data_IF_101439568253
#
_entry.id   IF_101439568253
#
_cell.length_a   1.000
_cell.length_b   1.000
_cell.length_c   1.000
_cell.angle_alpha   90.00
_cell.angle_beta   90.00
_cell.angle_gamma   90.00
#
_symmetry.space_group_name_H-M   'P 1'
#
loop_
_entity.id
_entity.type
_entity.pdbx_description
1 polymer ?
#
# COMPACT_ATOMS: atom_id res chain seq x y z
N UNK A 1 -95.03 15.26 -1.14
CA UNK A 1 -94.33 14.67 -0.59
C UNK A 1 -93.08 13.78 -1.33
N UNK A 2 -91.93 15.23 -1.83
CA UNK A 2 -91.07 14.64 -2.55
C UNK A 2 -89.80 14.40 -2.00
N UNK A 3 -89.06 13.19 -2.12
CA UNK A 3 -87.75 13.15 -1.92
C UNK A 3 -86.32 13.28 -3.01
N UNK A 4 -86.14 14.39 -2.81
CA UNK A 4 -85.23 14.68 -3.77
C UNK A 4 -83.69 13.94 -3.09
N UNK A 5 -83.47 13.13 -3.82
CA UNK A 5 -82.02 12.50 -4.15
C UNK A 5 -80.54 13.97 -4.62
N UNK A 6 -79.81 13.52 -4.32
CA UNK A 6 -78.78 14.88 -4.60
C UNK A 6 -77.51 13.81 -5.00
N UNK A 7 -77.17 13.02 -5.90
CA UNK A 7 -75.98 12.58 -6.68
C UNK A 7 -74.60 12.54 -5.94
N UNK A 8 -73.84 11.93 -4.92
CA UNK A 8 -72.80 12.89 -3.96
C UNK A 8 -71.62 12.04 -5.81
N UNK A 9 -71.08 12.83 -6.24
CA UNK A 9 -69.93 13.03 -6.77
C UNK A 9 -68.65 12.32 -6.44
N UNK A 10 -68.35 11.00 -6.68
CA UNK A 10 -67.05 10.33 -5.93
C UNK A 10 -65.99 10.93 -6.93
N UNK A 11 -65.64 11.79 -6.11
CA UNK A 11 -63.80 12.24 -6.93
C UNK A 11 -62.94 11.32 -7.20
N UNK A 12 -62.30 10.59 -7.87
CA UNK A 12 -61.50 9.83 -8.18
C UNK A 12 -60.43 10.37 -8.25
N UNK A 13 -59.45 10.24 -7.46
CA UNK A 13 -57.99 10.52 -7.24
C UNK A 13 -57.31 9.47 -7.98
N UNK A 14 -56.79 10.63 -9.71
CA UNK A 14 -56.06 9.72 -10.29
C UNK A 14 -54.81 10.38 -9.79
N UNK A 15 -54.42 9.45 -8.61
CA UNK A 15 -52.52 9.81 -8.02
C UNK A 15 -51.63 8.21 -9.00
N UNK A 16 -51.81 8.94 -10.33
CA UNK A 16 -51.06 8.26 -11.33
C UNK A 16 -49.32 8.80 -11.56
N UNK A 17 -48.54 8.90 -9.58
CA UNK A 17 -47.62 9.32 -9.60
C UNK A 17 -46.58 8.89 -10.97
N UNK A 18 -46.04 9.84 -11.72
CA UNK A 18 -45.09 9.42 -12.67
C UNK A 18 -44.08 8.66 -11.88
N UNK A 19 -43.13 7.56 -11.88
CA UNK A 19 -42.07 7.39 -11.42
C UNK A 19 -41.09 8.26 -11.24
N UNK A 20 -40.82 8.63 -10.11
CA UNK A 20 -39.69 9.53 -10.04
C UNK A 20 -38.56 9.13 -10.40
N UNK A 21 -38.17 9.23 -11.31
CA UNK A 21 -36.64 8.86 -12.35
C UNK A 21 -35.27 9.61 -11.39
N UNK A 22 -34.85 8.91 -10.83
CA UNK A 22 -33.75 9.65 -10.15
C UNK A 22 -32.58 10.10 -11.41
N UNK A 23 -32.50 11.74 -11.21
CA UNK A 23 -31.21 12.28 -12.03
C UNK A 23 -30.08 11.19 -12.45
N UNK A 24 -29.48 11.09 -13.28
CA UNK A 24 -28.43 9.94 -13.83
C UNK A 24 -27.17 10.71 -12.51
N UNK A 25 -26.95 11.43 -13.13
CA UNK A 25 -25.77 12.45 -11.91
C UNK A 25 -26.08 12.15 -10.13
N UNK A 26 -27.19 11.69 -9.82
CA UNK A 26 -27.45 11.40 -8.50
C UNK A 26 -26.71 9.49 -8.13
N UNK A 27 -27.80 8.98 -9.24
CA UNK A 27 -27.33 7.71 -9.38
C UNK A 27 -26.00 7.65 -9.33
N UNK A 28 -25.28 8.45 -10.38
CA UNK A 28 -23.48 8.14 -10.43
C UNK A 28 -22.81 8.51 -8.65
N UNK A 29 -23.47 9.37 -8.05
CA UNK A 29 -22.77 9.66 -6.87
C UNK A 29 -23.31 8.98 -5.96
N UNK A 30 -24.60 8.27 -6.25
CA UNK A 30 -25.04 7.15 -5.10
C UNK A 30 -24.13 6.18 -5.30
N UNK A 31 -23.90 5.72 -6.50
CA UNK A 31 -23.26 4.60 -6.81
C UNK A 31 -21.41 4.27 -6.29
N UNK A 32 -21.31 5.81 -6.72
CA UNK A 32 -19.82 5.80 -6.47
C UNK A 32 -19.33 5.69 -4.63
N UNK A 33 -20.16 5.66 -3.86
CA UNK A 33 -20.07 5.60 -2.47
C UNK A 33 -19.84 3.90 -1.88
N UNK A 34 -21.04 3.50 -3.15
CA UNK A 34 -21.20 1.56 -2.89
C UNK A 34 -19.63 0.54 -3.02
N UNK A 35 -19.49 -0.30 -2.14
CA UNK A 35 -18.20 -1.31 -2.13
C UNK A 35 -18.22 -2.35 -3.33
N UNK A 36 -16.78 -2.13 -4.00
CA UNK A 36 -16.52 -2.85 -5.43
C UNK A 36 -18.01 -4.37 -5.67
N UNK A 37 -17.75 -4.75 -4.31
CA UNK A 37 -18.58 -5.87 -4.29
C UNK A 37 -20.09 -6.08 -4.74
N UNK A 38 -21.16 -4.65 -4.43
CA UNK A 38 -22.00 -4.14 -4.92
C UNK A 38 -22.42 -3.79 -6.05
N UNK A 39 -21.18 -2.93 -6.45
CA UNK A 39 -21.01 -2.14 -8.12
C UNK A 39 -20.63 -3.52 -8.76
N UNK A 40 -19.87 -4.32 -8.73
CA UNK A 40 -19.88 -5.98 -9.88
C UNK A 40 -21.19 -6.56 -9.70
N UNK A 41 -22.58 -6.53 -8.88
CA UNK A 41 -23.47 -7.03 -9.01
C UNK A 41 -24.33 -6.38 -9.74
N UNK A 42 -24.35 -4.50 -9.71
CA UNK A 42 -24.94 -3.63 -10.44
C UNK A 42 -24.64 -3.54 -12.11
N UNK A 43 -23.40 -3.30 -12.10
CA UNK A 43 -23.00 -4.45 -13.72
C UNK A 43 -23.74 -5.49 -14.30
N UNK A 44 -24.31 -6.21 -13.56
CA UNK A 44 -24.96 -7.33 -14.21
C UNK A 44 -26.63 -6.45 -14.89
N UNK A 45 -27.26 -5.46 -13.84
CA UNK A 45 -28.30 -5.13 -13.83
C UNK A 45 -29.09 -5.09 -15.65
N UNK A 46 -28.21 -3.88 -15.55
CA UNK A 46 -28.68 -3.35 -16.98
C UNK A 46 -27.82 -2.53 -17.77
N UNK A 47 -27.91 -2.13 -19.07
CA UNK A 47 -26.37 -1.60 -19.68
C UNK A 47 -25.41 -0.41 -19.26
N UNK A 48 -26.83 0.64 -18.92
CA UNK A 48 -26.24 1.71 -18.74
C UNK A 48 -25.40 1.54 -17.44
N UNK A 49 -25.75 0.49 -16.11
CA UNK A 49 -25.15 0.75 -15.17
C UNK A 49 -23.54 -0.27 -15.89
N UNK A 50 -23.63 -0.56 -16.30
CA UNK A 50 -22.89 -1.89 -16.96
C UNK A 50 -21.71 -0.57 -17.57
N UNK A 51 -22.18 0.48 -18.50
CA UNK A 51 -21.25 1.12 -19.29
C UNK A 51 -21.15 2.20 -17.90
N UNK A 52 -21.18 2.80 -16.96
CA UNK A 52 -21.24 3.81 -15.66
C UNK A 52 -20.21 2.88 -14.99
N UNK A 53 -20.42 2.04 -14.52
CA UNK A 53 -19.38 1.45 -13.65
C UNK A 53 -18.07 1.08 -14.06
N UNK A 54 -18.10 1.18 -15.76
CA UNK A 54 -16.66 0.54 -16.36
C UNK A 54 -16.28 1.82 -16.59
N UNK A 55 -16.61 2.80 -16.63
CA UNK A 55 -16.26 4.54 -17.09
C UNK A 55 -15.30 4.68 -16.43
N UNK A 56 -13.88 4.92 -16.83
CA UNK A 56 -12.60 5.58 -16.52
C UNK A 56 -12.37 6.42 -15.35
N UNK A 57 -13.82 7.58 -15.86
CA UNK A 57 -14.17 8.57 -14.80
C UNK A 57 -14.85 8.23 -13.51
N UNK A 58 -15.90 7.58 -13.92
CA UNK A 58 -15.98 6.83 -12.61
C UNK A 58 -15.60 5.76 -11.34
N UNK A 59 -14.71 5.03 -12.42
CA UNK A 59 -13.32 4.68 -11.34
C UNK A 59 -12.45 5.53 -10.48
N UNK A 60 -12.08 6.36 -11.46
CA UNK A 60 -11.19 6.98 -10.55
C UNK A 60 -11.91 8.30 -9.18
N UNK A 61 -13.44 8.19 -9.63
CA UNK A 61 -14.00 8.92 -8.83
C UNK A 61 -14.38 8.08 -7.48
N UNK A 62 -14.63 6.86 -7.86
CA UNK A 62 -15.15 5.59 -6.48
C UNK A 62 -13.82 5.44 -6.11
N UNK A 63 -12.52 5.61 -6.38
CA UNK A 63 -11.37 5.31 -6.04
C UNK A 63 -10.70 6.19 -4.51
N UNK A 64 -11.37 7.69 -5.43
CA UNK A 64 -11.46 8.76 -4.56
C UNK A 64 -11.64 8.42 -3.38
N UNK A 65 -12.91 7.93 -3.42
CA UNK A 65 -14.02 7.91 -2.63
C UNK A 65 -13.56 6.61 -1.71
N UNK A 66 -13.18 5.63 -1.86
CA UNK A 66 -12.49 4.21 -1.20
C UNK A 66 -11.35 4.45 -1.00
N UNK A 67 -10.62 5.47 -1.08
CA UNK A 67 -9.15 5.59 0.18
C UNK A 67 -9.58 5.95 1.19
N UNK A 68 -10.77 6.42 1.77
CA UNK A 68 -11.58 6.25 3.59
C UNK A 68 -11.69 5.15 3.75
N UNK A 69 -11.71 3.98 2.88
CA UNK A 69 -11.78 2.56 3.66
C UNK A 69 -10.65 1.41 3.26
N UNK A 70 -9.78 2.07 4.27
CA UNK A 70 -7.97 1.16 3.92
C UNK A 70 -8.45 -0.30 4.79
N UNK A 71 -8.18 -1.37 3.75
CA UNK A 71 -7.64 -2.48 4.30
C UNK A 71 -6.27 -2.57 4.59
N UNK A 72 -5.73 -4.06 5.69
CA UNK A 72 -4.60 -4.62 5.20
C UNK A 72 -5.20 -5.92 4.47
N UNK A 73 -3.67 -6.08 3.46
CA UNK A 73 -4.03 -7.34 2.70
C UNK A 73 -2.75 -8.08 3.24
N UNK A 74 -2.79 -9.52 3.10
CA UNK A 74 -1.96 -10.55 3.35
C UNK A 74 -2.07 -11.86 2.23
N UNK A 75 -0.98 -12.40 1.85
CA UNK A 75 -1.15 -13.18 1.48
C UNK A 75 -0.76 -14.76 2.41
N UNK A 76 -1.73 -15.34 2.60
CA UNK A 76 -1.48 -16.61 3.45
C UNK A 76 -0.83 -18.29 2.36
N UNK A 77 -0.48 -18.75 2.96
CA UNK A 77 0.80 -20.21 2.76
C UNK A 77 -0.51 -20.97 1.99
N UNK A 78 -1.87 -21.01 2.24
CA UNK A 78 -2.97 -21.68 1.74
C UNK A 78 -3.04 -21.36 0.27
N UNK A 79 -2.01 -19.95 -0.18
CA UNK A 79 -2.36 -19.48 -1.38
C UNK A 79 -3.99 -19.08 -1.28
N UNK A 80 -4.00 -18.04 -0.51
CA UNK A 80 -5.21 -17.02 -0.14
C UNK A 80 -4.55 -15.24 0.23
N UNK A 81 -5.60 -14.48 -0.22
CA UNK A 81 -5.54 -13.05 0.41
C UNK A 81 -6.70 -13.28 1.36
N UNK A 82 -5.67 -12.77 2.48
CA UNK A 82 -6.55 -12.51 3.39
C UNK A 82 -6.67 -10.76 3.30
N UNK A 83 -8.03 -10.01 3.75
CA UNK A 83 -8.00 -8.50 4.01
C UNK A 83 -8.91 -8.70 5.87
N UNK A 84 -7.90 -7.38 5.79
CA UNK A 84 -8.50 -7.20 7.10
C UNK A 84 -9.02 -5.42 7.31
N UNK A 85 -9.91 -5.11 7.94
CA UNK A 85 -10.77 -3.71 8.02
C UNK A 85 -10.34 -2.80 8.76
N UNK A 86 -9.54 -1.95 8.96
CA UNK A 86 -9.60 -0.64 9.50
C UNK A 86 -10.57 -0.45 10.49
N UNK A 87 -11.57 -0.23 10.16
CA UNK A 87 -12.49 -0.05 11.18
C UNK A 87 -12.89 -1.21 11.95
N UNK A 88 -12.81 -2.39 11.60
CA UNK A 88 -12.95 -3.53 12.09
C UNK A 88 -12.33 -3.93 12.99
N UNK A 89 -10.71 -3.97 12.50
CA UNK A 89 -9.62 -3.65 13.78
C UNK A 89 -10.04 -2.63 14.46
N UNK A 90 -9.94 -1.70 14.63
CA UNK A 90 -10.16 -0.55 16.13
C UNK A 90 -11.50 -1.11 16.88
N UNK A 91 -13.02 -1.93 16.15
CA UNK A 91 -13.99 -2.07 16.94
C UNK A 91 -13.65 -3.41 17.66
N UNK A 92 -12.38 -3.87 17.07
CA UNK A 92 -11.91 -5.12 18.28
C UNK A 92 -13.19 -6.57 17.89
N UNK A 93 -13.98 -6.13 16.65
CA UNK A 93 -14.65 -7.32 15.61
C UNK A 93 -13.80 -7.59 14.67
N UNK A 94 -12.54 -9.23 15.42
CA UNK A 94 -12.01 -9.35 14.33
C UNK A 94 -12.22 -10.33 13.79
N UNK A 95 -13.26 -10.95 13.87
CA UNK A 95 -14.18 -12.15 13.24
C UNK A 95 -14.00 -11.74 11.77
N UNK A 96 -13.90 -10.71 11.05
CA UNK A 96 -14.19 -10.90 9.55
C UNK A 96 -12.89 -10.30 8.78
N UNK A 97 -12.59 -11.77 8.87
CA UNK A 97 -11.28 -11.87 7.73
C UNK A 97 -11.72 -12.38 6.36
N UNK A 98 -11.95 -11.41 5.30
CA UNK A 98 -12.34 -11.69 3.94
C UNK A 98 -11.52 -12.62 3.63
N UNK A 99 -11.51 -13.84 3.33
CA UNK A 99 -10.44 -14.41 2.47
C UNK A 99 -10.58 -14.71 0.99
N UNK A 100 -9.87 -14.63 0.70
CA UNK A 100 -10.11 -14.45 -1.13
C UNK A 100 -9.29 -15.47 -1.71
N UNK A 101 -9.41 -16.33 -2.48
CA UNK A 101 -8.61 -17.83 -3.14
C UNK A 101 -8.38 -16.83 -4.16
N UNK A 102 -6.63 -16.93 -4.16
CA UNK A 102 -6.09 -16.75 -5.53
C UNK A 102 -6.80 -17.29 -6.83
N UNK A 103 -6.65 -16.84 -7.85
CA UNK A 103 -7.48 -17.56 -8.78
C UNK A 103 -6.63 -18.71 -9.41
N UNK A 104 -7.17 -20.14 -9.42
CA UNK A 104 -6.34 -21.26 -9.42
C UNK A 104 -5.99 -21.31 -10.89
N UNK A 105 -4.19 -21.33 -10.84
CA UNK A 105 -3.58 -21.81 -12.17
C UNK A 105 -1.96 -22.48 -11.31
N UNK A 106 -1.42 -22.97 -12.31
CA UNK A 106 -0.01 -23.92 -11.80
C UNK A 106 0.70 -23.12 -10.74
N UNK A 107 0.59 -21.77 -10.31
CA UNK A 107 0.81 -21.11 -9.67
C UNK A 107 1.23 -21.56 -7.84
N UNK A 108 0.34 -22.65 -7.42
CA UNK A 108 0.08 -23.20 -6.04
C UNK A 108 1.79 -23.44 -6.01
N UNK A 109 2.57 -23.59 -6.75
CA UNK A 109 4.49 -23.70 -6.23
C UNK A 109 4.71 -22.54 -6.30
N UNK A 110 4.34 -20.90 -6.60
CA UNK A 110 4.71 -19.46 -7.35
C UNK A 110 4.59 -19.15 -5.83
N UNK A 111 3.50 -19.30 -5.43
CA UNK A 111 3.35 -18.29 -4.04
C UNK A 111 3.52 -18.94 -3.27
N UNK A 112 4.11 -19.94 -2.77
CA UNK A 112 5.39 -20.58 -1.86
C UNK A 112 6.10 -19.60 -1.09
N UNK A 113 7.10 -19.05 -2.19
CA UNK A 113 8.21 -18.01 -2.22
C UNK A 113 7.41 -16.68 -2.73
N UNK A 114 6.43 -16.44 -3.10
CA UNK A 114 5.71 -15.37 -3.95
C UNK A 114 5.54 -13.78 -2.91
N UNK A 115 5.88 -12.71 -3.57
CA UNK A 115 6.06 -11.60 -2.42
C UNK A 115 5.41 -10.89 -3.12
N UNK A 116 4.67 -9.71 -1.83
CA UNK A 116 3.29 -8.23 -2.45
C UNK A 116 4.83 -7.74 -2.02
N UNK A 117 5.05 -7.27 -3.26
CA UNK A 117 5.61 -5.81 -3.33
C UNK A 117 4.72 -4.32 -2.77
N UNK A 118 3.90 -3.77 -3.24
CA UNK A 118 3.13 -3.01 -2.81
C UNK A 118 1.40 -3.13 -3.21
N UNK A 119 1.16 -2.02 -3.09
CA UNK A 119 -0.49 -2.38 -3.46
C UNK A 119 -0.25 -0.25 -4.10
N UNK A 120 -1.20 -0.09 -4.71
CA UNK A 120 -1.61 0.63 -5.71
C UNK A 120 -2.69 1.17 -6.56
N UNK A 121 -3.33 1.94 -6.01
CA UNK A 121 -4.85 2.24 -6.62
C UNK A 121 -5.93 0.97 -6.46
N UNK A 122 -5.21 -0.15 -5.12
CA UNK A 122 -6.48 -1.26 -5.25
C UNK A 122 -5.86 -2.01 -5.94
N UNK A 123 -4.56 -1.90 -6.96
CA UNK A 123 -3.64 -3.33 -7.87
C UNK A 123 -2.86 -3.48 -6.57
N UNK A 124 -2.97 -5.00 -6.36
CA UNK A 124 -1.84 -5.69 -5.90
C UNK A 124 -0.66 -6.24 -6.59
N UNK A 125 0.65 -5.61 -6.65
CA UNK A 125 1.49 -6.21 -7.23
C UNK A 125 2.86 -7.26 -6.26
N UNK A 126 2.71 -8.31 -6.99
CA UNK A 126 3.35 -9.39 -6.17
C UNK A 126 4.90 -10.31 -7.66
N UNK A 127 5.71 -10.34 -6.93
CA UNK A 127 6.51 -11.01 -7.67
C UNK A 127 6.28 -12.60 -7.39
N UNK A 128 5.91 -13.51 -8.44
CA UNK A 128 5.66 -15.08 -8.46
C UNK A 128 6.92 -15.29 -8.56
N UNK A 129 8.10 -16.73 -8.21
CA UNK A 129 9.01 -17.48 -8.32
C UNK A 129 8.62 -18.86 -9.17
N UNK A 130 9.31 -19.14 -10.82
CA UNK A 130 9.38 -20.43 -10.59
C UNK A 130 10.68 -21.02 -10.51
N UNK A 131 10.23 -22.38 -9.79
CA UNK A 131 11.23 -23.47 -9.48
C UNK A 131 11.74 -24.27 -11.04
N UNK A 132 10.77 -24.38 -11.17
CA UNK A 132 11.24 -25.11 -12.84
C UNK A 132 11.85 -24.30 -14.08
N UNK A 133 11.37 -23.10 -14.10
CA UNK A 133 12.41 -21.95 -14.99
C UNK A 133 13.67 -21.35 -14.26
N UNK A 134 13.63 -21.14 -13.11
CA UNK A 134 14.32 -20.17 -12.42
C UNK A 134 14.19 -18.91 -12.64
N UNK A 135 13.09 -18.84 -13.16
CA UNK A 135 12.63 -16.91 -13.57
C UNK A 135 11.45 -16.17 -12.58
N UNK A 136 11.63 -15.28 -12.05
CA UNK A 136 10.75 -14.35 -11.54
C UNK A 136 9.69 -13.72 -13.08
N UNK A 137 8.27 -13.78 -12.34
CA UNK A 137 7.18 -13.14 -12.95
C UNK A 137 6.17 -11.80 -12.29
N UNK A 138 5.83 -11.10 -12.69
CA UNK A 138 5.73 -9.77 -12.18
C UNK A 138 4.15 -10.42 -12.27
N UNK A 139 3.21 -9.73 -11.54
CA UNK A 139 2.08 -10.15 -11.40
C UNK A 139 1.15 -9.11 -10.87
N UNK A 140 -0.24 -8.66 -10.86
CA UNK A 140 -0.96 -8.25 -10.83
C UNK A 140 -2.28 -8.12 -10.58
N UNK A 141 -2.79 -8.24 -9.54
CA UNK A 141 -4.42 -8.44 -9.36
C UNK A 141 -5.35 -7.73 -8.54
N UNK A 142 -6.25 -7.37 -9.11
CA UNK A 142 -7.24 -6.73 -8.09
C UNK A 142 -8.33 -7.54 -7.22
N UNK A 143 -7.93 -7.72 -6.10
CA UNK A 143 -9.11 -9.09 -5.42
C UNK A 143 -10.49 -8.34 -5.32
N UNK A 144 -10.91 -7.38 -5.08
CA UNK A 144 -12.52 -6.89 -5.36
C UNK A 144 -12.94 -7.16 -6.56
N UNK A 145 -11.99 -6.73 -7.77
CA UNK A 145 -12.95 -7.39 -8.50
C UNK A 145 -13.21 -8.94 -9.04
N UNK A 146 -12.37 -9.59 -7.97
CA UNK A 146 -12.60 -11.31 -8.46
C UNK A 146 -11.87 -11.29 -9.83
N UNK A 147 -11.26 -10.84 -10.80
CA UNK A 147 -11.04 -11.14 -11.91
C UNK A 147 -9.82 -12.18 -11.95
N UNK A 148 -9.38 -12.95 -12.87
CA UNK A 148 -8.07 -13.23 -13.07
C UNK A 148 -6.72 -12.20 -12.95
N UNK A 149 -5.53 -12.97 -12.69
CA UNK A 149 -4.64 -12.06 -12.47
C UNK A 149 -3.63 -11.75 -13.92
N UNK A 150 -2.76 -10.55 -14.17
CA UNK A 150 -2.19 -10.93 -15.35
C UNK A 150 -0.76 -10.73 -14.76
N UNK A 151 -0.38 -11.53 -15.74
CA UNK A 151 1.53 -11.88 -15.81
C UNK A 151 1.87 -11.04 -16.74
N UNK A 152 3.12 -10.05 -16.20
CA UNK A 152 3.72 -9.52 -17.28
C UNK A 152 5.25 -10.01 -17.61
N UNK A 153 5.96 -9.82 -18.30
CA UNK A 153 7.71 -10.30 -18.43
C UNK A 153 8.34 -10.99 -17.36
N UNK A 154 9.07 -11.89 -17.96
CA UNK A 154 10.12 -12.97 -17.44
C UNK A 154 11.46 -12.09 -17.22
N UNK A 155 11.49 -11.57 -16.03
CA UNK A 155 12.66 -10.46 -16.36
C UNK A 155 13.97 -12.21 -15.25
N UNK A 156 14.39 -12.93 -16.57
CA UNK A 156 15.81 -13.20 -16.37
C UNK A 156 17.18 -13.30 -15.79
N UNK A 157 16.86 -12.98 -14.03
CA UNK A 157 17.82 -12.99 -13.72
C UNK A 157 18.60 -13.77 -12.84
N UNK A 158 19.39 -14.96 -13.15
CA UNK A 158 19.78 -15.84 -12.52
C UNK A 158 20.40 -16.05 -11.10
N UNK A 159 20.98 -14.55 -11.03
CA UNK A 159 22.28 -14.72 -10.36
C UNK A 159 21.99 -13.34 -9.35
N UNK A 160 21.08 -12.55 -9.48
CA UNK A 160 20.82 -10.87 -9.03
C UNK A 160 19.71 -11.15 -8.01
N UNK A 161 19.80 -10.86 -6.95
CA UNK A 161 18.66 -10.11 -6.02
C UNK A 161 17.87 -8.82 -6.41
N UNK A 162 17.01 -9.20 -7.21
CA UNK A 162 16.12 -7.56 -7.60
C UNK A 162 15.25 -7.16 -6.45
N UNK A 163 15.36 -5.76 -6.62
CA UNK A 163 13.90 -4.99 -5.44
C UNK A 163 13.56 -4.45 -6.56
N UNK A 164 12.16 -4.62 -6.13
CA UNK A 164 11.06 -4.15 -7.02
C UNK A 164 10.27 -2.99 -6.14
N UNK A 165 9.65 -1.95 -6.71
CA UNK A 165 8.61 -0.94 -6.47
C UNK A 165 7.79 -0.40 -7.71
N UNK A 166 6.62 -0.37 -6.91
CA UNK A 166 5.47 -0.21 -7.89
C UNK A 166 4.70 1.14 -7.49
N UNK A 167 3.78 1.54 -8.39
CA UNK A 167 3.12 2.72 -8.64
C UNK A 167 2.64 3.35 -9.90
N UNK A 168 1.86 4.44 -9.37
CA UNK A 168 0.77 5.24 -11.09
C UNK A 168 1.55 5.96 -11.30
N UNK A 169 2.17 6.12 -12.66
CA UNK A 169 2.05 7.92 -13.70
C UNK A 169 1.20 8.41 -13.50
N UNK A 170 1.03 9.56 -12.99
CA UNK A 170 0.02 10.12 -13.15
C UNK A 170 -0.47 10.81 -15.02
N UNK A 171 1.07 10.76 -15.33
CA UNK A 171 1.21 11.61 -16.29
C UNK A 171 0.17 11.08 -17.87
N UNK A 172 1.07 9.83 -17.75
CA UNK A 172 1.04 8.58 -18.99
C UNK A 172 -0.58 7.63 -18.34
N UNK A 173 -1.16 8.22 -17.45
CA UNK A 173 -2.74 7.19 -16.81
C UNK A 173 -1.88 5.85 -16.74
N UNK A 174 -0.73 5.24 -16.36
CA UNK A 174 -0.02 3.63 -16.25
C UNK A 174 0.30 3.19 -15.04
N UNK A 175 0.47 2.17 -14.76
CA UNK A 175 1.64 1.56 -13.79
C UNK A 175 2.44 1.41 -13.98
N UNK A 176 4.31 1.49 -13.48
CA UNK A 176 5.22 1.18 -13.52
C UNK A 176 5.79 0.37 -12.27
N UNK A 177 6.60 -0.46 -12.69
CA UNK A 177 7.19 -1.35 -12.16
C UNK A 177 8.67 -0.67 -12.32
N UNK A 178 9.89 -0.16 -10.96
CA UNK A 178 11.22 -0.18 -11.02
C UNK A 178 11.90 -1.41 -10.29
N UNK A 179 12.28 -2.33 -11.15
CA UNK A 179 13.35 -3.16 -10.77
C UNK A 179 14.82 -2.26 -10.31
N UNK A 180 15.28 -2.77 -9.42
CA UNK A 180 16.86 -2.35 -9.47
C UNK A 180 17.45 -3.80 -8.81
N UNK A 181 19.33 -3.27 -8.76
CA UNK A 181 19.74 -4.60 -8.16
C UNK A 181 21.28 -3.48 -8.31
N UNK A 182 21.99 -3.91 -7.11
CA UNK A 182 23.31 -3.48 -7.05
C UNK A 182 24.81 -3.87 -7.77
N UNK A 183 25.24 -3.35 -8.19
CA UNK A 183 26.44 -4.29 -8.87
C UNK A 183 27.85 -3.82 -8.27
N UNK A 184 28.64 -4.00 -8.09
CA UNK A 184 30.18 -4.20 -7.38
C UNK A 184 30.91 -4.71 -8.46
N UNK A 185 31.69 -4.09 -9.45
CA UNK A 185 32.55 -4.17 -10.37
C UNK A 185 33.95 -4.06 -9.37
N UNK A 186 35.11 -4.62 -9.73
CA UNK A 186 36.30 -4.92 -9.16
C UNK A 186 36.75 -3.51 -9.03
N UNK A 187 37.33 -2.71 -7.87
CA UNK A 187 38.35 -1.55 -7.92
C UNK A 187 37.22 -0.47 -7.95
N UNK A 188 35.74 -0.40 -8.07
CA UNK A 188 34.81 0.42 -8.56
C UNK A 188 33.88 0.60 -7.24
N UNK A 189 33.11 2.26 -6.93
CA UNK A 189 32.14 2.04 -6.13
C UNK A 189 31.05 1.37 -6.77
N UNK A 190 30.09 0.47 -6.18
CA UNK A 190 29.06 0.11 -6.12
C UNK A 190 27.96 0.93 -7.22
N UNK A 191 27.09 0.04 -8.11
CA UNK A 191 26.86 1.00 -8.81
C UNK A 191 25.37 0.31 -9.04
N UNK A 192 23.96 1.18 -8.98
CA UNK A 192 22.70 0.37 -9.26
C UNK A 192 22.78 0.46 -10.70
N UNK A 193 21.71 -0.87 -10.78
CA UNK A 193 21.02 -0.71 -12.64
C UNK A 193 19.77 -0.94 -12.11
N UNK A 194 19.18 0.15 -12.86
CA UNK A 194 17.39 0.46 -12.54
C UNK A 194 17.00 0.52 -13.82
N UNK A 195 15.76 -0.21 -13.69
CA UNK A 195 15.02 -0.54 -14.75
C UNK A 195 13.45 -0.26 -14.67
N UNK A 196 12.88 0.52 -16.01
CA UNK A 196 11.47 0.21 -15.35
C UNK A 196 10.11 -0.38 -16.54
N UNK A 197 9.44 -0.71 -15.97
CA UNK A 197 8.60 -1.74 -16.60
C UNK A 197 7.41 -0.96 -16.56
N UNK A 198 6.78 -0.63 -17.92
CA UNK A 198 5.52 -0.03 -17.90
C UNK A 198 4.07 -1.05 -18.45
N UNK A 199 3.45 -0.83 -17.92
CA UNK A 199 1.95 -1.53 -17.85
C UNK A 199 1.25 -1.65 -18.96
N UNK A 200 1.45 -0.02 -19.23
CA UNK A 200 0.91 0.11 -20.52
C UNK A 200 1.06 -0.70 -21.72
N UNK A 201 2.36 -0.75 -22.44
CA UNK A 201 2.84 -1.06 -23.59
C UNK A 201 3.71 -2.08 -23.17
N UNK A 202 3.56 -2.91 -22.08
CA UNK A 202 4.08 -4.40 -21.43
C UNK A 202 6.13 -3.83 -22.00
N UNK A 203 6.57 -3.50 -21.48
CA UNK A 203 7.73 -2.87 -22.79
C UNK A 203 8.50 -2.83 -21.09
N UNK A 204 9.96 -2.72 -21.13
CA UNK A 204 11.26 -2.80 -19.83
C UNK A 204 12.06 -1.62 -20.74
N UNK A 205 12.22 -0.86 -19.84
CA UNK A 205 13.71 -0.20 -20.32
C UNK A 205 14.39 0.11 -19.13
N UNK A 206 15.83 0.72 -19.15
CA UNK A 206 16.64 1.08 -18.53
C UNK A 206 16.25 2.51 -18.52
N UNK A 207 17.23 2.65 -17.02
CA UNK A 207 16.59 4.07 -16.72
C UNK A 207 17.86 4.90 -15.87
N UNK A 208 17.55 5.80 -15.68
CA UNK A 208 19.08 6.64 -15.06
C UNK A 208 19.09 5.54 -13.33
N UNK A 209 20.68 5.48 -12.76
CA UNK A 209 21.09 4.97 -11.94
C UNK A 209 20.57 5.58 -10.74
N UNK A 210 20.39 5.18 -9.73
CA UNK A 210 20.18 6.00 -8.10
C UNK A 210 21.09 7.10 -7.56
N UNK A 211 21.35 8.34 -7.90
CA UNK A 211 22.04 9.05 -7.37
C UNK A 211 22.85 8.69 -6.21
N UNK A 212 21.69 7.90 -4.97
CA UNK A 212 22.20 7.82 -4.01
C UNK A 212 21.57 6.06 -3.46
N UNK A 213 22.30 5.35 -3.32
CA UNK A 213 21.80 3.55 -3.48
C UNK A 213 21.07 4.13 -2.18
N UNK A 214 19.51 3.02 -2.58
CA UNK A 214 18.50 2.49 -1.81
C UNK A 214 19.39 1.90 -0.28
N UNK A 215 18.88 2.19 0.40
CA UNK A 215 19.59 1.05 1.66
C UNK A 215 18.37 -0.23 1.64
N UNK A 216 19.63 -0.99 1.55
CA UNK A 216 19.23 -2.33 0.89
C UNK A 216 19.30 -3.40 2.01
N UNK A 217 18.39 -4.06 2.77
CA UNK A 217 18.08 -5.25 3.40
C UNK A 217 18.12 -6.53 2.67
N UNK A 218 19.27 -7.22 4.26
CA UNK A 218 18.94 -8.66 3.73
C UNK A 218 17.86 -10.01 3.71
N UNK A 219 16.99 -9.47 4.84
CA UNK A 219 16.34 -9.83 5.21
C UNK A 219 14.64 -9.26 4.84
N UNK A 220 13.80 -9.53 3.82
CA UNK A 220 12.60 -8.88 3.82
C UNK A 220 12.69 -7.95 2.91
N UNK A 221 11.05 -7.29 2.49
CA UNK A 221 10.69 -6.53 1.87
C UNK A 221 10.98 -5.03 2.55
N UNK A 222 11.63 -4.90 3.38
CA UNK A 222 11.54 -3.34 3.89
C UNK A 222 12.70 -2.59 2.72
N UNK A 223 12.25 -1.58 2.41
CA UNK A 223 12.80 -0.55 1.66
C UNK A 223 12.40 -0.83 -0.12
N UNK A 224 11.54 -1.20 0.02
CA UNK A 224 11.15 -1.69 -1.67
C UNK A 224 10.34 -0.13 -2.04
N UNK A 225 10.60 0.90 -1.12
CA UNK A 225 9.75 1.79 -1.30
C UNK A 225 8.53 2.08 -1.44
N UNK A 226 8.34 3.48 -0.86
CA UNK A 226 6.80 3.89 -0.96
C UNK A 226 6.23 4.74 -1.59
N UNK A 227 5.12 4.00 -2.65
CA UNK A 227 4.38 5.15 -3.17
C UNK A 227 3.73 6.53 -2.97
N UNK A 228 3.80 7.77 -3.47
CA UNK A 228 3.34 8.89 -3.16
C UNK A 228 3.20 9.69 -4.47
N UNK A 229 1.95 9.90 -5.01
CA UNK A 229 1.36 11.01 -5.58
C UNK A 229 2.28 10.99 -6.60
N UNK A 230 2.26 9.78 -7.63
CA UNK A 230 3.38 9.72 -8.82
C UNK A 230 4.57 9.53 -8.63
N UNK A 231 5.06 9.58 -7.44
CA UNK A 231 6.60 9.28 -7.11
C UNK A 231 6.95 8.10 -6.28
N UNK A 232 7.99 7.50 -6.62
CA UNK A 232 8.26 6.00 -5.48
C UNK A 232 9.80 7.01 -4.57
N UNK A 233 9.53 6.58 -3.48
CA UNK A 233 10.36 6.77 -2.80
C UNK A 233 11.61 6.09 -2.36
N UNK A 234 12.72 6.15 -1.73
CA UNK A 234 13.48 5.14 -0.85
C UNK A 234 14.44 6.11 0.28
N UNK A 235 14.39 5.54 1.72
CA UNK A 235 15.17 6.01 2.48
C UNK A 235 16.79 5.24 2.06
N UNK A 236 17.98 6.01 1.81
CA UNK A 236 18.53 6.14 1.36
C UNK A 236 20.25 6.69 2.20
N UNK A 237 21.72 6.01 1.92
CA UNK A 237 22.75 6.24 3.13
C UNK A 237 23.72 6.90 1.98
N UNK A 238 23.80 8.10 2.00
CA UNK A 238 25.11 9.04 0.87
C UNK A 238 26.56 8.06 1.59
N UNK A 239 27.29 7.83 0.53
CA UNK A 239 28.72 7.30 0.62
C UNK A 239 28.95 6.01 1.51
N UNK A 240 27.73 5.33 1.81
CA UNK A 240 27.61 3.78 1.95
C UNK A 240 27.41 2.78 0.57
N UNK A 241 28.97 1.75 0.97
CA UNK A 241 29.19 1.13 0.15
C UNK A 241 28.96 -0.59 0.33
N UNK A 242 28.59 -0.55 1.50
CA UNK A 242 28.90 -1.80 1.75
C UNK A 242 27.38 -2.51 1.60
N UNK A 243 27.56 -3.67 0.76
CA UNK A 243 25.88 -4.06 0.47
C UNK A 243 25.87 -5.75 1.08
N UNK A 244 27.42 -5.84 1.91
CA UNK A 244 26.52 -7.38 3.28
C UNK A 244 26.31 -6.49 4.77
N UNK A 245 25.38 -6.73 5.44
CA UNK A 245 25.14 -6.67 6.33
C UNK A 245 24.55 -7.47 7.21
N UNK A 246 25.30 -7.68 8.67
CA UNK A 246 25.61 -8.35 9.33
C UNK A 246 25.24 -6.99 10.85
N UNK A 247 24.99 -7.98 12.19
CA UNK A 247 25.37 -6.61 13.55
C UNK A 247 26.19 -6.38 13.53
N UNK A 248 26.34 -4.85 14.34
CA UNK A 248 26.90 -4.09 14.11
C UNK A 248 27.42 -3.02 13.04
N UNK A 249 26.66 -2.18 12.21
CA UNK A 249 26.33 -2.19 10.98
C UNK A 249 26.97 -0.44 10.59
N UNK A 250 26.84 0.25 11.54
CA UNK A 250 26.36 1.29 11.72
C UNK A 250 27.60 2.27 12.66
N UNK A 251 29.08 1.22 12.18
CA UNK A 251 30.09 2.04 12.83
C UNK A 251 30.84 3.52 11.40
N UNK A 252 30.97 3.81 11.71
CA UNK A 252 31.10 4.98 11.35
C UNK A 252 30.11 6.07 10.22
N UNK A 253 28.95 5.69 10.28
CA UNK A 253 27.26 6.08 9.77
C UNK A 253 27.31 7.93 10.44
N UNK A 254 26.99 8.58 9.95
CA UNK A 254 26.45 10.15 10.42
C UNK A 254 25.30 10.09 9.89
N UNK A 255 23.76 11.37 10.78
CA UNK A 255 22.67 11.50 10.38
C UNK A 255 22.71 11.99 9.09
N UNK A 256 23.91 12.47 9.15
CA UNK A 256 23.85 13.66 7.70
C UNK A 256 24.10 12.86 6.32
N UNK A 257 24.41 11.94 6.21
CA UNK A 257 24.13 10.66 5.23
C UNK A 257 23.19 10.04 5.03
N UNK A 258 22.06 9.97 5.56
CA UNK A 258 20.37 9.69 5.64
C UNK A 258 20.10 10.45 4.51
N UNK A 259 19.54 9.74 3.63
CA UNK A 259 18.22 11.10 2.63
C UNK A 259 17.40 10.18 2.14
N UNK A 260 16.49 10.51 1.77
CA UNK A 260 15.37 9.68 0.95
C UNK A 260 15.20 10.31 -0.32
N UNK A 261 15.91 9.27 -1.36
CA UNK A 261 15.94 9.59 -2.81
C UNK A 261 14.27 9.09 -3.46
N UNK A 262 13.54 10.36 -4.06
CA UNK A 262 12.58 9.88 -4.83
C UNK A 262 12.55 10.30 -6.37
N UNK A 263 12.14 9.27 -6.94
CA UNK A 263 12.19 8.99 -8.09
C UNK A 263 10.58 9.78 -8.81
N UNK A 264 10.59 10.42 -9.77
CA UNK A 264 9.61 10.70 -10.06
C UNK A 264 8.60 10.02 -11.55
N UNK A 265 7.55 9.42 -11.50
CA UNK A 265 7.56 8.07 -12.13
C UNK A 265 7.66 8.97 -13.87
N UNK A 266 6.71 9.78 -13.90
CA UNK A 266 6.19 10.53 -15.01
C UNK A 266 7.75 11.23 -15.96
N UNK A 267 8.61 11.84 -15.13
CA UNK A 267 10.15 12.57 -15.74
C UNK A 267 11.40 11.43 -15.59
N UNK A 268 11.08 10.56 -14.86
CA UNK A 268 12.02 9.32 -14.40
C UNK A 268 13.20 10.22 -13.91
N UNK A 269 13.22 11.35 -13.60
CA UNK A 269 14.22 11.74 -12.67
C UNK A 269 14.60 11.93 -11.55
N UNK A 270 15.67 12.00 -10.39
CA UNK A 270 15.52 11.61 -9.08
C UNK A 270 15.70 12.79 -8.19
N UNK A 271 15.14 13.24 -7.22
CA UNK A 271 15.38 14.20 -6.38
C UNK A 271 15.79 13.56 -5.01
N UNK A 272 16.53 14.53 -3.87
CA UNK A 272 16.94 13.89 -2.90
C UNK A 272 16.22 14.96 -1.82
N UNK A 273 15.02 14.40 -0.96
CA UNK A 273 15.04 14.96 0.20
C UNK A 273 15.75 14.21 1.95
N UNK A 274 15.48 15.30 2.02
CA UNK A 274 16.17 15.98 3.55
C UNK A 274 15.36 15.10 4.71
N UNK A 275 16.28 14.54 5.67
CA UNK A 275 15.36 14.12 6.93
C UNK A 275 15.10 15.56 7.99
N UNK A 276 14.05 15.22 9.01
CA UNK A 276 13.96 16.55 9.87
C UNK A 276 15.16 16.76 10.53
N UNK A 277 15.32 17.88 10.85
CA UNK A 277 16.66 18.50 11.64
C UNK A 277 16.38 18.04 13.35
N UNK A 278 15.26 17.55 13.96
CA UNK A 278 15.24 16.96 14.89
C UNK A 278 15.61 15.42 14.88
N UNK A 279 16.27 14.74 13.41
CA UNK A 279 16.92 13.28 13.83
C UNK A 279 18.49 13.62 13.94
N UNK A 280 18.72 13.72 14.86
CA UNK A 280 20.30 14.19 15.39
C UNK A 280 20.88 13.15 15.89
N UNK A 281 20.91 11.87 15.85
CA UNK A 281 21.60 10.22 16.37
C UNK A 281 21.42 8.98 15.36
N UNK A 282 22.35 8.83 15.19
CA UNK A 282 22.19 7.25 14.01
C UNK A 282 21.52 6.56 14.88
N UNK A 283 20.12 5.88 14.34
CA UNK A 283 19.48 4.79 14.94
C UNK A 283 19.96 3.56 15.38
N UNK A 284 19.78 3.03 16.65
CA UNK A 284 20.24 1.50 16.59
C UNK A 284 19.78 0.64 15.48
N UNK A 285 18.28 1.02 15.74
CA UNK A 285 17.30 -0.32 14.67
C UNK A 285 17.36 0.47 13.17
N UNK A 286 17.37 -0.09 12.03
CA UNK A 286 17.01 0.73 10.57
C UNK A 286 15.62 1.35 10.57
N UNK A 287 16.01 2.86 10.20
CA UNK A 287 14.62 4.00 9.99
C UNK A 287 13.98 3.02 8.61
N UNK A 288 12.84 3.57 9.10
CA UNK A 288 11.85 3.10 7.95
C UNK A 288 11.21 4.40 7.25
N UNK A 289 10.75 4.13 6.49
CA UNK A 289 9.47 5.02 5.56
C UNK A 289 7.96 4.38 5.23
N UNK A 290 7.57 5.79 5.46
CA UNK A 290 5.80 5.26 4.97
C UNK A 290 5.00 6.36 4.20
N UNK A 291 4.02 5.77 4.06
CA UNK A 291 2.40 7.43 3.46
C UNK A 291 1.57 6.97 4.63
N UNK A 292 1.30 7.70 5.41
CA UNK A 292 0.43 8.22 6.34
C UNK A 292 -0.48 9.33 6.23
N UNK A 293 -1.77 9.12 5.44
CA UNK A 293 -2.73 10.46 5.50
C UNK A 293 -2.30 11.14 3.97
N UNK A 294 -1.50 10.14 2.75
CA UNK A 294 -0.92 11.10 1.95
C UNK A 294 0.28 11.85 2.05
N UNK A 295 1.08 11.89 3.37
CA UNK A 295 2.09 12.43 3.42
C UNK A 295 3.08 11.37 3.63
N UNK A 296 4.49 11.96 3.31
CA UNK A 296 5.32 11.04 3.45
C UNK A 296 6.07 11.11 5.25
N UNK A 297 6.18 9.70 5.59
CA UNK A 297 6.28 9.85 6.86
C UNK A 297 8.06 8.72 7.37
N UNK A 298 8.61 9.36 8.10
CA UNK A 298 10.05 8.65 8.27
C UNK A 298 10.01 8.57 9.75
N UNK A 299 10.01 7.32 9.71
CA UNK A 299 9.98 6.37 11.47
C UNK A 299 11.75 5.66 11.82
N UNK A 300 12.02 6.66 13.07
CA UNK A 300 13.46 5.63 13.79
C UNK A 300 13.08 5.30 14.71
N UNK A 301 14.30 4.44 15.54
CA UNK A 301 14.93 4.30 17.03
C UNK A 301 15.43 5.20 17.72
N UNK A 302 15.30 6.35 18.97
CA UNK A 302 15.93 7.09 19.55
C UNK A 302 16.40 6.48 20.58
N UNK A 303 17.28 7.01 20.66
CA UNK A 303 18.00 6.37 22.41
C UNK A 303 17.82 4.91 22.50
N UNK A 304 17.64 4.11 22.12
CA UNK A 304 16.90 2.75 22.44
C UNK A 304 15.90 2.74 23.28
N UNK A 305 14.94 3.35 23.42
CA UNK A 305 13.81 4.27 24.08
C UNK A 305 12.40 4.40 23.43
N UNK A 306 12.50 5.19 22.55
CA UNK A 306 11.53 5.51 21.76
C UNK A 306 11.51 4.63 20.30
N UNK A 307 10.17 4.79 20.06
CA UNK A 307 9.60 5.07 18.72
C UNK A 307 9.73 6.32 18.06
N UNK A 308 10.06 7.10 17.61
CA UNK A 308 9.79 8.54 16.73
C UNK A 308 9.46 7.91 15.38
N UNK A 309 8.18 9.14 15.16
CA UNK A 309 7.61 8.95 13.70
C UNK A 309 7.76 10.77 13.05
N UNK A 310 7.96 11.16 12.59
CA UNK A 310 8.00 12.16 11.61
C UNK A 310 6.86 12.11 10.27
N UNK A 311 6.17 13.68 9.64
CA UNK A 311 5.63 13.40 8.58
C UNK A 311 5.93 14.80 8.28
N UNK A 312 6.04 14.75 6.59
CA UNK A 312 6.16 15.34 6.29
C UNK A 312 4.98 16.40 5.17
N UNK A 313 4.69 17.65 5.96
CA UNK A 313 3.52 18.43 5.76
C UNK A 313 3.23 18.61 3.77
N UNK A 314 4.53 19.01 3.48
CA UNK A 314 4.62 19.81 2.18
C UNK A 314 5.88 18.95 1.14
N UNK A 315 5.38 18.36 0.70
CA UNK A 315 6.60 17.12 0.03
C UNK A 315 7.58 17.58 -0.64
N UNK A 316 9.11 17.24 -0.34
CA UNK A 316 10.15 17.89 -0.76
C UNK A 316 10.70 18.91 0.40
N UNK A 317 9.71 19.61 1.14
CA UNK A 317 10.16 20.52 1.96
C UNK A 317 10.74 20.03 3.04
N UNK A 318 12.00 20.50 3.70
CA UNK A 318 12.85 19.85 4.40
C UNK A 318 11.96 20.27 5.99
N UNK A 319 11.66 21.59 5.70
CA UNK A 319 11.18 22.79 6.95
C UNK A 319 10.10 22.41 7.41
N UNK A 320 9.28 21.53 6.65
CA UNK A 320 7.61 20.95 6.69
C UNK A 320 7.70 19.85 7.64
N UNK A 321 8.69 18.84 8.06
CA UNK A 321 8.63 17.68 8.77
C UNK A 321 8.11 18.18 10.40
N UNK A 322 7.41 17.48 10.65
CA UNK A 322 6.91 18.09 12.48
C UNK A 322 6.97 16.37 13.03
N UNK A 323 7.38 16.46 13.86
CA UNK A 323 6.92 15.24 14.82
C UNK A 323 5.87 14.67 14.78
N UNK A 324 5.24 13.64 14.46
CA UNK A 324 3.44 13.13 15.03
C UNK A 324 3.90 12.33 16.13
N UNK A 325 5.09 11.73 16.71
CA UNK A 325 4.51 10.29 17.42
C UNK A 325 5.74 10.17 18.23
N UNK A 326 6.03 9.95 19.07
CA UNK A 326 7.47 9.48 20.16
C UNK A 326 6.90 8.11 21.33
N UNK A 327 7.00 7.35 20.55
CA UNK A 327 6.27 6.12 21.37
C UNK A 327 7.42 4.99 22.14
N UNK A 328 7.12 5.30 23.41
CA UNK A 328 8.18 4.65 24.45
C UNK A 328 8.54 3.05 24.33
N UNK A 329 9.15 2.49 24.24
CA UNK A 329 9.45 1.10 24.06
C UNK A 329 8.81 0.52 25.15
N UNK A 330 8.77 1.21 25.95
CA UNK A 330 8.51 0.17 27.86
C UNK A 330 6.93 0.36 27.39
N UNK A 331 6.46 0.78 27.06
CA UNK A 331 4.67 0.23 26.58
C UNK A 331 4.51 -0.68 25.86
N UNK A 332 6.12 -0.97 24.94
CA UNK A 332 5.70 -2.54 23.88
C UNK A 332 6.50 -3.26 24.74
N UNK A 333 7.26 -3.15 25.96
CA UNK A 333 7.98 -4.60 26.34
C UNK A 333 6.98 -5.19 27.41
N UNK A 334 5.67 -4.95 27.78
CA UNK A 334 4.98 -5.49 27.98
C UNK A 334 4.66 -7.09 27.29
N UNK A 335 5.50 -6.87 26.26
CA UNK A 335 5.30 -8.15 25.39
C UNK A 335 6.38 -9.17 25.11
N UNK A 336 6.88 -9.98 25.69
CA UNK A 336 7.42 -10.74 25.47
C UNK A 336 8.26 -11.05 24.15
N UNK A 337 9.63 -9.84 23.68
CA UNK A 337 9.81 -10.29 22.16
C UNK A 337 11.42 -10.10 22.41
N UNK A 338 12.31 -10.85 22.54
CA UNK A 338 13.93 -10.37 22.89
C UNK A 338 14.27 -9.92 21.47
N UNK A 339 13.97 -9.48 20.47
CA UNK A 339 13.89 -9.36 18.75
C UNK A 339 14.14 -7.67 18.51
N UNK A 340 14.62 -7.81 17.60
CA UNK A 340 14.66 -6.01 16.95
C UNK A 340 13.69 -5.67 16.47
N UNK A 341 13.51 -4.40 17.43
CA UNK A 341 12.44 -3.88 16.78
C UNK A 341 12.00 -3.11 15.32
N UNK A 342 11.06 -3.47 14.52
CA UNK A 342 11.51 -3.20 13.27
C UNK A 342 10.01 -3.25 12.87
N UNK A 343 9.51 -1.85 13.43
CA UNK A 343 8.12 -1.40 13.01
C UNK A 343 7.59 -0.46 11.74
N UNK A 344 6.91 -1.06 11.21
CA UNK A 344 5.99 -0.30 10.36
C UNK A 344 4.52 0.46 10.41
N UNK A 345 4.89 1.48 10.04
CA UNK A 345 3.69 2.01 10.17
C UNK A 345 2.74 1.98 9.50
N UNK A 346 1.46 1.96 8.92
CA UNK A 346 0.61 1.22 8.02
C UNK A 346 -0.70 2.25 7.99
N UNK A 347 -1.13 2.87 8.85
CA UNK A 347 -2.61 3.40 8.83
C UNK A 347 -1.90 4.60 10.30
N UNK A 348 -2.85 5.77 9.93
CA UNK A 348 -3.40 7.27 10.97
C UNK A 348 -4.61 7.45 10.46
N UNK A 349 -5.24 6.93 11.81
CA UNK A 349 -6.58 8.05 11.94
C UNK A 349 -6.80 9.40 11.60
N UNK A 350 -8.17 9.74 10.97
CA UNK A 350 -8.14 11.11 10.66
C UNK A 350 -8.16 11.94 11.41
N UNK A 351 -8.39 11.69 12.51
CA UNK A 351 -8.51 12.61 14.08
C UNK A 351 -7.06 12.54 14.52
N UNK A 352 -6.03 12.02 13.86
CA UNK A 352 -4.76 11.84 14.17
C UNK A 352 -4.26 11.24 15.66
N UNK A 353 -5.14 10.41 16.33
CA UNK A 353 -5.13 9.81 17.53
C UNK A 353 -4.33 8.37 17.73
N UNK A 354 -4.89 7.90 16.54
CA UNK A 354 -5.00 6.47 16.52
C UNK A 354 -3.81 5.94 15.16
N UNK A 355 -2.55 4.92 16.12
CA UNK A 355 -1.66 4.58 14.71
C UNK A 355 -2.02 2.99 14.82
N UNK A 356 -1.68 2.73 13.50
CA UNK A 356 -1.63 1.29 13.20
C UNK A 356 -0.10 0.92 13.08
N UNK A 357 0.45 0.24 13.36
CA UNK A 357 1.65 -0.66 13.05
C UNK A 357 2.27 -1.98 13.44
N UNK A 358 2.78 -2.63 12.57
CA UNK A 358 2.99 -3.82 12.39
C UNK A 358 4.74 -4.03 12.73
N UNK A 359 5.15 -5.19 13.58
CA UNK A 359 6.31 -5.35 13.59
C UNK A 359 6.81 -6.82 12.58
N UNK A 360 7.34 -6.59 12.03
CA UNK A 360 7.94 -7.34 10.93
C UNK A 360 8.37 -8.65 11.56
N UNK A 361 9.01 -9.36 12.40
CA UNK A 361 9.59 -10.63 12.42
C UNK A 361 8.05 -11.58 13.51
N UNK A 362 7.52 -10.62 14.61
CA UNK A 362 6.27 -11.56 15.33
C UNK A 362 5.09 -11.24 13.95
N UNK A 363 4.85 -10.67 13.11
CA UNK A 363 3.80 -10.72 12.61
C UNK A 363 2.52 -9.57 13.27
N UNK A 364 2.73 -9.07 14.32
CA UNK A 364 1.85 -8.72 15.04
C UNK A 364 1.07 -7.60 14.93
N UNK A 365 0.07 -6.91 14.84
CA UNK A 365 -0.49 -5.79 14.12
C UNK A 365 -0.62 -4.98 16.07
N UNK A 366 -0.17 -3.52 16.12
CA UNK A 366 -0.17 -2.70 16.73
C UNK A 366 -1.24 -1.60 16.88
N UNK A 367 -2.03 -1.23 17.82
CA UNK A 367 -2.71 -0.14 17.79
C UNK A 367 -2.35 0.63 19.06
N UNK A 368 -1.82 2.09 18.15
CA UNK A 368 -1.57 2.79 19.30
C UNK A 368 -2.92 4.07 19.35
N UNK A 369 -3.06 4.53 20.74
CA UNK A 369 -3.43 5.65 21.11
C UNK A 369 -2.84 6.42 21.86
N UNK A 370 -2.95 7.65 21.02
CA UNK A 370 -1.87 8.75 21.61
C UNK A 370 -2.75 9.85 22.84
N UNK A 371 -3.59 9.39 22.87
CA UNK A 371 -4.72 9.97 24.18
C UNK A 371 -4.10 9.12 25.17
N UNK A 372 -4.10 8.58 25.32
CA UNK A 372 -3.84 8.10 26.49
C UNK A 372 -2.69 6.85 26.73
N UNK A 373 -1.38 7.33 25.62
CA UNK A 373 0.17 6.88 25.71
C UNK A 373 -0.41 5.44 25.85
N UNK A 374 -1.32 4.48 25.14
CA UNK A 374 -1.90 2.59 25.80
C UNK A 374 -1.51 2.19 24.36
N UNK A 375 -0.75 1.13 23.94
CA UNK A 375 -0.95 0.20 22.80
C UNK A 375 -1.58 -1.01 23.15
N UNK A 376 -1.94 -1.54 22.27
CA UNK A 376 -2.59 -2.61 22.38
C UNK A 376 -2.26 -3.35 21.10
N UNK A 377 -2.20 -4.80 21.74
CA UNK A 377 -1.75 -5.67 20.39
C UNK A 377 -3.12 -6.54 20.19
N UNK A 378 -3.00 -6.38 18.46
CA UNK A 378 -4.12 -7.05 17.99
C UNK A 378 -3.69 -8.76 17.77
N UNK A 379 -4.20 -9.64 18.16
CA UNK A 379 -4.14 -11.02 17.87
C UNK A 379 -4.83 -11.63 16.70
N UNK A 380 -4.35 -11.51 15.19
CA UNK A 380 -5.19 -12.45 14.42
C UNK A 380 -5.48 -13.43 14.77
N UNK A 381 -6.95 -14.11 15.06
CA UNK A 381 -6.30 -15.75 15.69
C UNK A 381 -6.79 -16.54 14.11
N UNK A 382 -6.19 -17.69 13.95
CA UNK A 382 -6.10 -18.61 13.51
C UNK A 382 -4.87 -18.42 12.44
N UNK A 383 -3.33 -18.82 12.84
CA UNK A 383 -2.07 -19.34 12.63
C UNK A 383 -2.00 -18.72 11.49
N UNK A 384 -2.19 -17.58 11.10
CA UNK A 384 -1.68 -16.16 9.91
C UNK A 384 -0.32 -15.65 10.55
N UNK A 385 0.23 -15.85 9.63
CA UNK A 385 1.72 -15.31 9.81
C UNK A 385 2.33 -14.15 9.29
N UNK A 386 1.76 -12.79 9.92
CA UNK A 386 1.67 -11.70 8.88
C UNK A 386 3.21 -10.93 8.64
N UNK A 387 3.77 -12.15 8.16
CA UNK A 387 5.10 -11.58 7.34
C UNK A 387 4.86 -10.62 6.00
N UNK A 388 3.86 -10.28 5.49
CA UNK A 388 3.91 -9.58 4.16
C UNK A 388 2.68 -8.64 4.32
N UNK A 389 2.55 -7.61 5.14
CA UNK A 389 1.37 -6.66 5.40
C UNK A 389 1.30 -4.90 4.49
N UNK A 390 0.51 -5.25 3.36
CA UNK A 390 0.09 -4.37 3.21
C UNK A 390 -1.03 -3.31 2.93
N UNK A 391 -0.95 -2.11 3.04
CA UNK A 391 -2.17 -1.33 2.62
C UNK A 391 -2.93 -1.76 1.49
N UNK A 392 -4.17 -1.50 1.76
CA UNK A 392 -4.91 -2.13 0.18
C UNK A 392 -6.39 -1.08 0.39
N UNK A 393 -7.10 -0.91 -0.82
CA UNK A 393 -7.88 0.17 -1.09
C UNK A 393 -8.90 -1.04 -2.23
N UNK A 394 -10.39 -1.36 -2.17
CA UNK A 394 -11.03 -1.94 -2.90
C UNK A 394 -11.38 -1.02 -3.91
N UNK A 395 -11.19 -1.25 -5.15
CA UNK A 395 -11.36 -0.52 -6.41
C UNK A 395 -11.79 -1.16 -7.61
N UNK A 396 -12.36 -0.40 -8.55
CA UNK A 396 -12.70 -1.27 -9.89
C UNK A 396 -11.45 -0.90 -11.07
N UNK A 397 -10.11 -0.96 -10.64
CA UNK A 397 -8.96 -0.27 -11.37
C UNK A 397 -9.20 -1.75 -12.25
N UNK A 398 -8.71 -1.84 -13.26
CA UNK A 398 -9.05 -3.05 -14.18
C UNK A 398 -7.35 -3.68 -14.06
N UNK A 399 -6.81 -4.79 -14.25
CA UNK A 399 -5.54 -5.10 -14.26
C UNK A 399 -4.72 -5.08 -15.17
N UNK A 400 -5.55 -4.23 -16.15
CA UNK A 400 -5.00 -4.18 -17.83
C UNK A 400 -5.87 -4.93 -19.02
#
# INVERSE_FOLDING_TARGET
>A
MNNSHCPVKAMALDRRQSPTVLPDELIIEILSWLPVKSLMKFRCVNKFLKTTISDPHFVQMHLNKSSRNLHLAQFCRDASLVTLSIPGLLQKNITIVNRIPFPLDPLKYFLYRGQIVGSCNGLLFFIGYSDARHSECLCFWNPAMRTNYKRFGLFINRFRRLKYSFGYDNSAGTYKVVAFYTQVKHGCNPESVVKAFNLGDNSWRDIQCFPVLPLYWFRGNKNNGVYLSGTINWLALRNYFRPSYGFGWFKGVTVEQYVIVSLDLSTESYTEILLPRGFDEVPHFQPTIAVLMNCLCFGHDFGKKHFVIWHMKDFGVQESWVQLFKISYHNLYSIPSGYLFDFQPLYLSENGHTLIFTEYEMGSVFVYNCIDDRIERIRITNKLWLFWVTDYIESLVPTG
#
